data_IF_561672531060
#
_entry.id   IF_561672531060
#
_cell.length_a   1.000
_cell.length_b   1.000
_cell.length_c   1.000
_cell.angle_alpha   90.00
_cell.angle_beta   90.00
_cell.angle_gamma   90.00
#
_symmetry.space_group_name_H-M   'P 1'
#
loop_
_entity.id
_entity.type
_entity.pdbx_description
1 polymer ?
#
# COMPACT_ATOMS: atom_id res chain seq x y z
N UNK A 1 -23.07 3.32 -4.26
CA UNK A 1 -21.55 2.23 -4.77
C UNK A 1 -20.77 1.74 -4.01
N UNK A 2 -20.47 0.49 -4.05
CA UNK A 2 -19.08 0.24 -3.28
C UNK A 2 -17.57 0.14 -4.28
N UNK A 3 -17.22 1.60 -3.35
CA UNK A 3 -16.21 1.98 -3.71
C UNK A 3 -15.08 0.87 -3.23
N UNK A 4 -14.42 0.25 -4.07
CA UNK A 4 -12.62 -0.64 -3.89
C UNK A 4 -11.75 0.08 -3.61
N UNK A 5 -10.80 0.53 -2.47
CA UNK A 5 -9.85 1.26 -2.36
C UNK A 5 -8.51 0.09 -2.46
N UNK A 6 -7.35 0.03 -3.28
CA UNK A 6 -6.83 -0.85 -3.12
C UNK A 6 -5.72 0.09 -1.97
N UNK A 7 -5.02 -0.85 -1.08
CA UNK A 7 -4.34 -0.69 -0.34
C UNK A 7 -2.92 -1.51 -0.38
N UNK A 8 -2.14 -0.77 -1.01
CA UNK A 8 -0.60 -0.93 -1.02
C UNK A 8 0.61 -0.81 -0.09
N UNK A 9 1.03 -2.26 0.26
CA UNK A 9 2.42 -1.88 1.05
C UNK A 9 3.58 -1.81 0.21
N UNK A 10 4.53 -1.30 0.57
CA UNK A 10 5.49 -0.79 -0.50
C UNK A 10 7.08 -0.80 0.57
N UNK A 11 8.14 -1.51 0.46
CA UNK A 11 9.51 -1.71 0.64
C UNK A 11 10.93 -1.31 -0.07
N UNK A 12 11.32 -0.15 0.49
CA UNK A 12 12.34 -0.10 -0.60
C UNK A 12 13.58 0.15 0.55
N UNK A 13 14.98 0.77 -0.41
CA UNK A 13 16.08 1.24 0.30
C UNK A 13 16.12 2.79 -0.09
N UNK A 14 15.95 3.41 1.17
CA UNK A 14 16.03 4.98 1.31
C UNK A 14 17.29 5.61 0.90
N UNK A 15 17.46 6.90 0.14
CA UNK A 15 18.62 7.71 -0.13
C UNK A 15 19.41 7.62 1.06
N UNK A 16 19.61 7.06 2.12
CA UNK A 16 19.98 7.40 3.45
C UNK A 16 20.76 5.75 4.03
N UNK A 17 20.38 4.92 2.91
CA UNK A 17 20.69 3.68 2.94
C UNK A 17 19.69 2.51 3.93
N UNK A 18 19.13 3.31 4.73
CA UNK A 18 18.51 2.30 5.60
C UNK A 18 17.30 2.06 4.78
N UNK A 19 16.53 0.40 5.42
CA UNK A 19 15.06 0.06 4.70
C UNK A 19 13.91 1.02 5.20
N UNK A 20 13.05 1.67 4.19
CA UNK A 20 11.91 2.13 4.50
C UNK A 20 10.73 1.42 3.77
N UNK A 21 9.45 1.50 4.67
CA UNK A 21 8.46 1.32 4.47
C UNK A 21 7.17 1.89 4.21
N UNK A 22 6.31 1.89 3.61
CA UNK A 22 5.22 2.82 3.57
C UNK A 22 3.81 1.75 3.05
N UNK A 23 2.62 2.56 3.51
CA UNK A 23 1.28 1.74 3.17
C UNK A 23 0.52 2.89 2.58
N UNK A 24 0.17 3.18 0.89
CA UNK A 24 -1.07 3.65 0.72
C UNK A 24 -2.08 3.30 0.84
N UNK A 25 -3.47 3.90 0.84
CA UNK A 25 -3.52 5.60 0.92
C UNK A 25 -3.20 5.76 2.39
N UNK A 26 -2.92 4.69 3.74
CA UNK A 26 -2.99 5.35 4.65
C UNK A 26 -2.25 6.05 5.33
N UNK A 27 -1.09 6.51 4.25
CA UNK A 27 0.36 7.59 4.52
C UNK A 27 0.79 6.96 6.23
N UNK A 28 0.89 5.62 6.30
CA UNK A 28 1.51 5.07 7.59
C UNK A 28 2.89 4.46 6.73
N UNK A 29 3.96 4.92 7.27
CA UNK A 29 5.32 4.94 7.14
C UNK A 29 6.66 4.45 8.31
N UNK A 30 7.66 3.54 7.73
CA UNK A 30 8.84 3.63 9.11
C UNK A 30 10.02 3.16 8.43
N UNK A 31 10.95 3.38 9.24
CA UNK A 31 12.34 3.09 8.34
C UNK A 31 12.66 1.72 10.14
N UNK A 32 13.78 0.72 8.87
CA UNK A 32 14.23 -0.05 9.56
C UNK A 32 15.59 -0.03 9.59
N UNK A 33 16.63 -0.78 9.93
CA UNK A 33 17.92 -1.21 9.76
C UNK A 33 17.95 -2.46 8.30
N UNK A 34 16.87 -3.14 8.31
CA UNK A 34 16.86 -4.59 7.30
C UNK A 34 15.30 -4.42 6.96
N UNK A 35 15.23 -4.92 5.42
CA UNK A 35 14.11 -5.53 5.33
C UNK A 35 13.34 -6.23 5.41
N UNK A 36 13.46 -7.15 6.81
CA UNK A 36 12.85 -8.16 7.45
C UNK A 36 12.08 -7.43 8.54
N UNK A 37 13.02 -6.76 9.28
CA UNK A 37 12.58 -5.34 10.14
C UNK A 37 11.74 -4.52 10.00
N UNK A 38 11.44 -3.48 8.36
CA UNK A 38 10.95 -2.50 8.07
C UNK A 38 9.12 -3.60 7.64
N UNK A 39 9.27 -5.20 7.13
CA UNK A 39 8.17 -5.76 6.65
C UNK A 39 7.64 -5.62 8.01
N UNK A 40 7.79 -6.45 8.96
CA UNK A 40 7.60 -6.38 10.62
C UNK A 40 6.95 -5.24 10.91
N UNK A 41 7.96 -4.28 10.94
CA UNK A 41 7.27 -3.00 11.63
C UNK A 41 6.05 -2.19 10.93
N UNK A 42 6.01 -2.11 9.54
CA UNK A 42 4.98 -2.07 8.89
C UNK A 42 3.79 -2.58 8.80
N UNK A 43 3.85 -4.02 8.89
CA UNK A 43 2.49 -4.71 8.69
C UNK A 43 1.85 -4.79 10.16
N UNK A 44 2.82 -4.19 11.08
CA UNK A 44 1.65 -3.90 12.76
C UNK A 44 1.15 -2.48 12.85
N UNK A 45 2.04 -1.66 11.89
CA UNK A 45 1.67 -0.62 12.16
C UNK A 45 0.21 -0.36 11.18
N UNK A 46 0.27 -0.94 9.94
CA UNK A 46 -1.27 -1.24 9.16
C UNK A 46 -1.96 -1.28 10.09
N UNK A 47 -1.97 -2.95 10.42
CA UNK A 47 -2.85 -3.42 11.80
C UNK A 47 -3.59 -2.12 12.18
N UNK A 48 -2.94 -1.88 13.48
CA UNK A 48 -3.03 -1.14 14.25
C UNK A 48 -4.24 -0.15 13.65
N UNK A 49 -3.42 0.37 12.49
CA UNK A 49 -4.42 1.79 11.77
C UNK A 49 -5.48 1.11 11.21
N UNK A 50 -6.07 -0.26 10.81
CA UNK A 50 -6.48 -0.93 10.54
C UNK A 50 -8.09 -1.03 11.95
N UNK A 51 -7.00 -1.39 12.47
CA UNK A 51 -7.84 -1.46 13.86
C UNK A 51 -9.20 -0.76 14.74
N UNK A 52 -8.13 0.84 14.21
CA UNK A 52 -8.27 1.95 14.56
C UNK A 52 -10.02 2.08 13.53
N UNK A 53 -9.54 2.00 12.03
CA UNK A 53 -10.61 2.25 11.25
C UNK A 53 -11.44 1.93 11.49
N UNK A 54 -11.80 0.53 11.91
CA UNK A 54 -12.44 -0.41 12.27
C UNK A 54 -13.90 0.24 13.23
N UNK A 55 -12.94 0.57 14.23
CA UNK A 55 -13.71 1.49 15.44
C UNK A 55 -14.50 2.35 14.67
N UNK A 56 -14.15 3.25 14.21
CA UNK A 56 -14.65 4.56 13.70
C UNK A 56 -15.98 3.79 12.08
N UNK A 57 -16.23 2.81 11.86
CA UNK A 57 -16.35 2.21 10.81
C UNK A 57 -16.54 2.61 9.41
N UNK A 58 -14.90 2.93 9.11
CA UNK A 58 -14.05 2.76 8.06
C UNK A 58 -14.19 4.18 6.96
N UNK A 59 -14.38 5.11 7.86
CA UNK A 59 -14.07 6.94 6.87
C UNK A 59 -13.49 6.82 6.26
N UNK A 60 -14.10 7.36 4.98
CA UNK A 60 -13.03 7.77 3.45
C UNK A 60 -11.83 8.47 3.70
N UNK A 61 -12.05 9.81 4.25
CA UNK A 61 -11.10 10.64 4.69
C UNK A 61 -10.00 10.29 5.49
N UNK A 62 -10.03 9.10 6.46
CA UNK A 62 -9.02 8.77 7.02
C UNK A 62 -8.10 7.49 6.02
N UNK A 63 -8.87 6.74 4.85
CA UNK A 63 -8.77 5.99 4.13
C UNK A 63 -7.85 6.40 3.32
N UNK A 64 -8.16 7.57 2.21
CA UNK A 64 -8.15 7.84 1.19
C UNK A 64 -6.92 8.81 1.02
N UNK A 65 -6.10 8.68 1.48
CA UNK A 65 -4.92 10.12 1.59
C UNK A 65 -3.84 10.25 0.78
N UNK A 66 -3.22 11.09 0.34
CA UNK A 66 -2.13 11.64 -0.14
C UNK A 66 -0.95 11.47 0.93
N UNK A 67 0.46 10.59 0.08
CA UNK A 67 1.22 10.29 1.09
C UNK A 67 2.00 11.61 1.12
N UNK A 68 2.19 12.04 2.33
CA UNK A 68 3.04 13.36 3.10
C UNK A 68 4.22 13.10 2.57
N UNK A 69 4.94 12.09 2.88
CA UNK A 69 6.77 11.95 2.57
C UNK A 69 6.66 12.12 0.99
N UNK A 70 8.08 12.75 0.86
CA UNK A 70 8.19 13.11 -0.66
C UNK A 70 8.63 12.08 -1.03
N UNK A 71 9.87 11.03 -0.41
CA UNK A 71 10.29 9.91 -0.96
C UNK A 71 9.39 9.00 -0.90
N UNK A 72 8.65 8.91 -0.13
CA UNK A 72 7.49 7.75 -0.08
C UNK A 72 6.54 7.99 -1.58
N UNK A 73 6.06 9.42 -1.78
CA UNK A 73 5.11 9.94 -2.83
C UNK A 73 5.98 9.49 -4.33
N UNK A 74 7.56 9.60 -4.48
CA UNK A 74 8.10 9.83 -5.39
C UNK A 74 8.37 8.63 -5.84
N UNK A 75 8.53 7.45 -5.06
CA UNK A 75 8.64 6.15 -5.25
C UNK A 75 7.29 5.45 -5.44
N UNK A 76 6.29 6.01 -4.86
CA UNK A 76 5.10 5.49 -4.81
C UNK A 76 4.85 6.00 -6.24
N UNK A 77 5.16 6.53 -7.33
CA UNK A 77 4.90 7.58 -8.61
C UNK A 77 5.64 6.46 -9.41
N UNK A 78 6.84 5.91 -9.49
CA UNK A 78 7.99 4.82 -10.09
C UNK A 78 7.09 3.72 -10.44
N UNK A 79 6.36 3.16 -9.05
CA UNK A 79 5.43 1.77 -9.25
C UNK A 79 4.43 1.39 -9.84
N UNK A 80 3.46 3.10 -9.72
CA UNK A 80 2.39 2.65 -9.70
C UNK A 80 1.83 2.51 -11.09
N UNK A 81 2.39 2.37 -12.42
CA UNK A 81 2.03 2.33 -13.66
C UNK A 81 2.26 0.98 -13.47
N UNK A 82 2.67 -0.08 -12.72
CA UNK A 82 3.05 -1.53 -12.61
C UNK A 82 1.92 -2.01 -11.64
N UNK A 83 1.80 -1.42 -10.62
CA UNK A 83 0.77 -1.60 -9.33
C UNK A 83 -0.94 -1.97 -10.10
N UNK A 84 -0.85 -0.36 -10.78
CA UNK A 84 -2.49 -0.22 -10.98
C UNK A 84 -2.93 -1.26 -12.29
N UNK A 85 -1.91 -1.29 -12.89
CA UNK A 85 -2.36 -2.55 -14.21
C UNK A 85 -2.39 -3.92 -13.08
N UNK A 86 -2.00 -3.88 -12.54
CA UNK A 86 -2.04 -5.54 -11.86
C UNK A 86 -3.56 -5.12 -10.88
N UNK A 87 -3.83 -4.23 -10.39
CA UNK A 87 -4.85 -3.61 -9.49
C UNK A 87 -6.45 -3.90 -10.98
N UNK A 88 -5.77 -3.18 -11.94
CA UNK A 88 -7.13 -3.35 -12.80
C UNK A 88 -7.67 -4.49 -13.25
N UNK A 89 -6.04 -5.65 -13.68
CA UNK A 89 -6.83 -6.68 -14.08
C UNK A 89 -7.48 -7.58 -13.10
N UNK A 90 -6.97 -7.11 -11.75
CA UNK A 90 -7.75 -8.23 -10.59
C UNK A 90 -9.45 -7.73 -10.09
N UNK A 91 -9.54 -6.48 -10.21
CA UNK A 91 -10.89 -5.77 -10.64
C UNK A 91 -11.45 -6.29 -11.40
N UNK A 92 -10.72 -6.43 -13.15
CA UNK A 92 -11.76 -7.02 -13.63
C UNK A 92 -12.04 -8.71 -13.64
N UNK A 93 -11.33 -9.31 -13.14
CA UNK A 93 -11.08 -10.79 -12.63
C UNK A 93 -12.37 -11.18 -11.62
N UNK A 94 -12.28 -9.83 -10.96
CA UNK A 94 -13.38 -9.61 -9.93
C UNK A 94 -15.06 -9.76 -9.39
N UNK A 95 -15.08 -10.34 -11.03
CA UNK A 95 -17.06 -10.32 -11.15
C UNK A 95 -16.82 -11.40 -10.88
N UNK A 96 -16.59 -12.54 -10.48
CA UNK A 96 -16.71 -13.54 -9.75
C UNK A 96 -16.41 -13.82 -8.01
N UNK A 97 -17.28 -13.30 -7.29
CA UNK A 97 -17.80 -13.47 -6.39
C UNK A 97 -16.99 -14.43 -4.84
N UNK A 98 -15.95 -15.15 -5.58
CA UNK A 98 -15.42 -16.47 -4.56
C UNK A 98 -13.62 -16.40 -4.43
N UNK A 99 -13.28 -15.18 -4.77
CA UNK A 99 -11.62 -15.63 -4.47
C UNK A 99 -10.83 -13.93 -4.24
N UNK A 100 -11.45 -12.94 -3.35
CA UNK A 100 -11.35 -12.40 -2.67
C UNK A 100 -10.55 -12.17 -1.90
N UNK A 101 -9.31 -12.68 -1.99
CA UNK A 101 -8.27 -12.67 -0.76
C UNK A 101 -6.89 -13.24 -1.42
N UNK A 102 -6.47 -13.36 -2.79
CA UNK A 102 -5.41 -13.24 -3.23
C UNK A 102 -4.56 -12.36 -3.23
N UNK A 103 -3.52 -12.03 -2.04
CA UNK A 103 -2.48 -10.87 -2.26
C UNK A 103 -1.36 -10.49 -3.25
N UNK A 104 -1.90 -9.80 -4.10
CA UNK A 104 -0.49 -9.64 -5.27
C UNK A 104 0.25 -9.21 -4.95
N UNK A 105 1.87 -9.90 -5.22
CA UNK A 105 3.28 -9.16 -4.50
C UNK A 105 3.61 -9.30 -5.75
N UNK A 106 5.03 -8.00 -5.77
CA UNK A 106 5.71 -7.75 -7.09
C UNK A 106 6.78 -7.20 -6.74
N UNK A 107 7.81 -7.18 -7.09
CA UNK A 107 9.38 -6.49 -6.98
C UNK A 107 9.75 -5.67 -8.53
N UNK A 108 9.93 -4.58 -8.50
CA UNK A 108 10.65 -3.37 -9.38
C UNK A 108 12.12 -2.87 -8.66
N UNK A 109 12.43 -2.86 -10.09
CA UNK A 109 13.95 -2.32 -9.50
C UNK A 109 13.50 -0.56 -10.06
N UNK A 110 14.54 -0.03 -8.71
CA UNK A 110 13.57 1.58 -8.47
C UNK A 110 15.45 1.84 -9.25
N UNK A 111 15.69 3.01 -10.50
CA UNK A 111 16.23 3.54 -10.87
C UNK A 111 16.23 4.89 -9.91
N UNK A 112 17.29 4.86 -9.07
CA UNK A 112 17.83 6.45 -8.27
C UNK A 112 19.54 6.24 -8.14
N UNK A 113 19.55 7.32 -7.75
CA UNK A 113 21.34 7.36 -7.63
C UNK A 113 21.79 6.11 -6.53
N UNK A 114 22.26 5.35 -6.54
CA UNK A 114 22.33 4.24 -5.83
C UNK A 114 21.65 2.59 -5.54
N UNK A 115 20.61 2.80 -6.81
CA UNK A 115 19.93 1.29 -6.90
C UNK A 115 19.69 0.82 -5.91
N UNK A 116 17.96 0.50 -6.08
CA UNK A 116 17.35 0.00 -5.53
C UNK A 116 16.45 -1.10 -5.81
N UNK A 117 15.41 -1.86 -4.80
CA UNK A 117 14.24 -2.58 -5.17
C UNK A 117 13.50 -2.28 -4.18
N UNK A 118 12.20 -1.81 -4.87
CA UNK A 118 10.92 -1.83 -4.41
C UNK A 118 10.49 -3.32 -4.22
N UNK A 119 9.96 -4.00 -3.11
CA UNK A 119 9.00 -4.91 -2.90
C UNK A 119 7.34 -4.06 -2.58
N UNK A 120 6.23 -4.51 -3.49
CA UNK A 120 5.15 -4.20 -2.88
C UNK A 120 4.10 -5.31 -2.55
N UNK A 121 2.99 -5.04 -2.25
CA UNK A 121 1.84 -6.29 -2.20
C UNK A 121 0.63 -4.95 -2.06
N UNK A 122 -0.57 -5.52 -2.77
CA UNK A 122 -2.39 -5.18 -2.33
C UNK A 122 -3.11 -6.04 -1.97
N UNK A 123 -3.77 -5.10 -1.50
CA UNK A 123 -5.32 -6.15 -1.25
C UNK A 123 -6.33 -4.91 -1.57
N UNK A 124 -7.47 -5.47 -1.65
CA UNK A 124 -8.78 -4.68 -1.95
C UNK A 124 -9.69 -4.64 -0.36
N UNK A 125 -9.78 -3.39 -0.56
CA UNK A 125 -11.25 -3.14 0.75
C UNK A 125 -12.49 -2.48 0.16
N UNK A 126 -13.43 -3.85 0.50
CA UNK A 126 -14.66 -2.47 0.22
C UNK A 126 -14.73 -1.59 1.14
N UNK A 127 -15.64 -0.70 0.48
CA UNK A 127 -16.27 0.05 1.52
C UNK A 127 -17.11 0.95 1.09
N UNK A 128 -18.48 0.35 2.19
CA UNK A 128 -19.90 1.15 2.23
C UNK A 128 -20.06 2.99 1.78
N UNK A 129 -20.46 3.00 1.12
CA UNK A 129 -20.64 4.17 0.55
C UNK A 129 -21.99 4.50 1.52
N UNK A 130 -22.23 4.63 2.58
CA UNK A 130 -23.10 5.38 3.21
C UNK A 130 -23.98 6.47 2.80
N UNK A 131 -24.56 6.82 2.02
CA UNK A 131 -25.39 8.15 1.30
C UNK A 131 -26.40 8.23 2.52
N UNK A 132 -26.27 9.18 3.21
CA UNK A 132 -27.16 9.52 4.86
C UNK A 132 -27.61 10.75 3.96
#
# INVERSE_FOLDING_TARGET
MKKIIPIVGVIYQSKDGNWRGFCYPYDVSCTAATEKAVKGKLKNLVQAYEEVLAQYNNPIHLIDKEMSDEEDRETLKKIWPEISRNIAKDMEEATNPKKYSESFSGRVNLDFDGGGVASYEHRSVENALTFA
#
